data_IF_141111654746
#
_entry.id   IF_141111654746
#
_cell.length_a   1.000
_cell.length_b   1.000
_cell.length_c   1.000
_cell.angle_alpha   90.00
_cell.angle_beta   90.00
_cell.angle_gamma   90.00
#
_symmetry.space_group_name_H-M   'P 1'
#
loop_
_entity.id
_entity.type
_entity.pdbx_description
1 polymer ?
#
# COMPACT_ATOMS: atom_id res chain seq x y z
N UNK A 1 -6.24 5.11 18.47
CA UNK A 1 -4.56 5.90 16.92
C UNK A 1 -5.46 6.04 16.58
N UNK A 2 -4.55 7.16 15.35
CA UNK A 2 -5.00 7.19 14.12
C UNK A 2 -4.05 5.49 13.11
N UNK A 3 -4.88 5.07 12.09
CA UNK A 3 -4.76 4.17 11.38
C UNK A 3 -4.87 4.22 9.84
N UNK A 4 -3.76 4.86 9.20
CA UNK A 4 -3.76 4.52 7.40
C UNK A 4 -4.02 2.91 7.24
N UNK A 5 -5.40 3.34 6.58
CA UNK A 5 -5.68 2.07 5.55
C UNK A 5 -5.33 1.97 4.46
N UNK A 6 -4.27 1.43 4.06
CA UNK A 6 -4.01 1.09 2.56
C UNK A 6 -5.03 -0.37 1.67
N UNK A 7 -5.66 0.20 0.63
CA UNK A 7 -6.75 -0.19 0.28
C UNK A 7 -5.99 -1.04 -1.10
N UNK A 8 -5.60 -2.03 -1.39
CA UNK A 8 -4.96 -2.73 -2.48
C UNK A 8 -5.94 -2.41 -3.85
N UNK A 9 -5.29 -1.55 -4.83
CA UNK A 9 -5.89 -2.05 -6.18
C UNK A 9 -7.04 -2.94 -6.49
N UNK A 10 -6.61 -4.09 -6.41
CA UNK A 10 -7.97 -4.77 -6.61
C UNK A 10 -8.63 -5.17 -5.69
N UNK A 11 -7.89 -4.86 -4.49
CA UNK A 11 -9.98 -5.03 -3.22
C UNK A 11 -10.44 -3.99 -3.78
N UNK A 12 -9.97 -2.51 -4.12
CA UNK A 12 -10.85 -1.78 -4.89
C UNK A 12 -11.67 -1.68 -5.71
N UNK A 13 -11.20 -2.70 -6.60
CA UNK A 13 -11.97 -2.60 -7.98
C UNK A 13 -12.88 -4.13 -7.53
N UNK A 14 -12.73 -5.27 -7.18
CA UNK A 14 -13.13 -6.22 -7.11
C UNK A 14 -14.04 -6.64 -5.86
N UNK A 15 -13.46 -6.21 -4.86
CA UNK A 15 -13.85 -6.58 -3.40
C UNK A 15 -13.88 -5.62 -2.46
N UNK A 16 -14.86 -4.07 -3.03
CA UNK A 16 -15.09 -2.76 -2.18
C UNK A 16 -15.62 -3.22 -0.84
N UNK A 17 -16.17 -4.23 -0.30
CA UNK A 17 -16.92 -4.79 1.15
C UNK A 17 -15.60 -5.06 1.97
N UNK A 18 -14.66 -5.12 1.52
CA UNK A 18 -13.35 -5.69 2.29
C UNK A 18 -13.15 -4.41 2.59
N UNK A 19 -12.43 -3.52 2.14
CA UNK A 19 -11.92 -2.14 2.56
C UNK A 19 -13.46 -1.45 3.18
N UNK A 20 -14.38 -1.62 3.33
CA UNK A 20 -15.45 -0.82 4.08
C UNK A 20 -15.75 -1.50 5.02
N UNK A 21 -15.54 -3.08 5.42
CA UNK A 21 -15.54 -3.73 6.28
C UNK A 21 -14.37 -3.49 7.44
N UNK A 22 -13.23 -3.10 6.79
CA UNK A 22 -11.93 -3.00 7.99
C UNK A 22 -11.88 -1.67 8.36
N UNK A 23 -12.30 -0.62 7.90
CA UNK A 23 -12.98 0.75 8.25
C UNK A 23 -14.08 0.33 9.83
N UNK A 24 -14.86 -0.66 9.49
CA UNK A 24 -16.09 -0.58 10.35
C UNK A 24 -15.45 -1.51 11.67
N UNK A 25 -14.33 -2.07 11.42
CA UNK A 25 -13.82 -3.50 12.40
C UNK A 25 -12.76 -1.94 13.28
N UNK A 26 -11.89 -1.50 12.60
CA UNK A 26 -10.96 -0.49 13.38
C UNK A 26 -11.79 0.91 14.08
N UNK A 27 -12.75 1.60 13.31
CA UNK A 27 -13.34 2.41 14.50
C UNK A 27 -14.36 1.76 15.55
N UNK A 28 -14.91 0.87 14.79
CA UNK A 28 -15.73 0.21 16.30
C UNK A 28 -14.59 -0.60 17.57
N UNK A 29 -13.30 -0.58 16.95
CA UNK A 29 -12.31 -0.53 18.25
C UNK A 29 -11.46 0.94 18.58
N UNK A 30 -12.31 2.04 18.42
CA UNK A 30 -11.88 3.50 18.66
C UNK A 30 -10.43 3.84 18.09
N UNK A 31 -10.50 2.82 17.01
CA UNK A 31 -8.98 3.84 16.28
C UNK A 31 -10.00 4.83 14.97
N UNK A 32 -9.25 6.07 14.62
CA UNK A 32 -9.61 7.25 13.63
C UNK A 32 -8.79 6.17 12.48
N UNK A 33 -9.49 6.28 11.66
CA UNK A 33 -9.04 5.65 10.04
C UNK A 33 -8.96 6.72 9.01
N UNK A 34 -7.48 6.38 8.49
CA UNK A 34 -7.40 7.44 7.49
C UNK A 34 -7.45 6.86 6.08
N UNK A 35 -7.92 7.33 5.12
CA UNK A 35 -7.57 6.63 3.93
C UNK A 35 -8.07 7.38 3.10
N UNK A 36 -6.83 6.97 2.04
CA UNK A 36 -6.29 8.23 0.72
C UNK A 36 -7.02 7.81 -0.46
N UNK A 37 -8.26 8.49 -1.02
CA UNK A 37 -8.84 8.39 -2.08
C UNK A 37 -8.58 8.13 -3.65
N UNK A 38 -6.73 8.59 -3.73
CA UNK A 38 -6.62 8.13 -5.24
C UNK A 38 -6.19 6.47 -5.10
N UNK A 39 -6.89 5.84 -5.88
CA UNK A 39 -6.23 4.56 -6.12
C UNK A 39 -4.92 4.14 -6.75
N UNK A 40 -4.16 3.12 -5.55
CA UNK A 40 -2.42 3.09 -5.92
C UNK A 40 -2.22 1.82 -6.12
N UNK A 41 -1.09 1.08 -6.54
CA UNK A 41 -1.04 -0.31 -7.36
C UNK A 41 -0.12 -0.44 -6.38
N UNK A 42 0.45 -1.33 -5.57
CA UNK A 42 1.48 -2.13 -5.01
C UNK A 42 2.68 -2.03 -6.00
N UNK A 43 2.58 -2.37 -7.08
CA UNK A 43 2.97 -2.90 -8.46
C UNK A 43 3.98 -4.37 -8.18
N UNK A 44 3.05 -5.09 -7.21
CA UNK A 44 3.68 -6.77 -7.59
C UNK A 44 3.50 -7.33 -8.67
N UNK A 45 2.18 -7.39 -9.06
CA UNK A 45 2.44 -8.01 -10.45
C UNK A 45 3.70 -7.50 -11.15
N UNK A 46 3.76 -6.39 -11.36
CA UNK A 46 4.54 -6.01 -12.68
C UNK A 46 6.22 -6.64 -12.04
N UNK A 47 6.68 -6.47 -10.70
CA UNK A 47 7.45 -6.98 -10.32
C UNK A 47 7.58 -8.43 -10.56
N UNK A 48 7.29 -9.19 -10.33
CA UNK A 48 6.79 -10.74 -9.69
C UNK A 48 7.04 -11.12 -11.61
N UNK A 49 6.71 -10.23 -12.85
CA UNK A 49 6.76 -10.49 -14.16
C UNK A 49 8.39 -10.01 -14.76
N UNK A 50 8.81 -9.46 -14.00
CA UNK A 50 10.31 -8.96 -13.99
C UNK A 50 10.59 -7.43 -15.15
N UNK A 51 9.04 -6.80 -14.65
CA UNK A 51 8.69 -5.32 -15.44
C UNK A 51 8.98 -4.55 -14.13
N UNK A 52 10.39 -4.50 -13.91
CA UNK A 52 10.68 -3.51 -12.56
C UNK A 52 10.56 -1.86 -12.87
N UNK A 53 10.69 -1.17 -13.97
CA UNK A 53 10.41 -0.09 -14.44
C UNK A 53 8.49 0.38 -14.24
N UNK A 54 8.10 -0.01 -14.64
CA UNK A 54 6.83 -0.07 -14.84
C UNK A 54 6.15 -0.67 -12.81
N UNK A 55 6.55 -1.53 -12.39
CA UNK A 55 6.62 -1.59 -11.02
C UNK A 55 6.57 -0.51 -10.50
N UNK A 56 7.84 0.20 -10.41
CA UNK A 56 8.20 1.52 -9.76
C UNK A 56 7.69 2.49 -10.46
N UNK A 57 7.14 2.89 -11.25
CA UNK A 57 6.23 3.61 -11.74
C UNK A 57 4.55 3.69 -10.73
N UNK A 58 4.14 2.06 -10.81
CA UNK A 58 3.20 1.92 -10.12
C UNK A 58 3.08 2.14 -8.40
N UNK A 59 4.78 1.52 -8.00
CA UNK A 59 4.33 1.85 -6.44
C UNK A 59 5.17 3.23 -5.91
N UNK A 60 5.16 4.02 -7.05
CA UNK A 60 5.96 5.60 -6.35
C UNK A 60 4.75 6.77 -5.58
N UNK A 61 3.62 6.51 -6.20
CA UNK A 61 2.46 7.09 -5.64
C UNK A 61 2.11 6.34 -3.74
N UNK A 62 2.29 5.36 -4.01
CA UNK A 62 2.36 4.73 -2.47
C UNK A 62 3.35 5.09 -1.33
N UNK A 63 4.64 5.01 -2.17
CA UNK A 63 4.96 6.12 -1.10
C UNK A 63 5.32 7.76 -0.66
N UNK A 64 4.17 8.28 -1.28
CA UNK A 64 3.85 9.42 -1.12
C UNK A 64 2.42 9.60 -0.23
N UNK A 65 1.97 8.23 -0.81
CA UNK A 65 0.27 8.25 0.64
C UNK A 65 0.93 7.77 1.78
N UNK A 66 1.56 6.90 2.22
CA UNK A 66 2.15 6.41 2.94
C UNK A 66 3.25 6.62 3.82
N UNK A 67 4.07 8.21 3.60
CA UNK A 67 5.08 8.58 4.03
C UNK A 67 5.17 9.41 5.25
N UNK A 68 3.68 9.50 5.80
CA UNK A 68 3.80 10.07 7.37
C UNK A 68 3.10 9.23 8.00
N UNK A 69 2.81 8.12 7.42
CA UNK A 69 1.94 6.79 8.33
C UNK A 69 2.45 5.94 9.50
N UNK A 70 1.91 6.77 10.69
CA UNK A 70 2.62 5.74 11.70
C UNK A 70 2.52 4.34 11.47
N UNK A 71 1.11 4.16 11.25
CA UNK A 71 0.90 2.71 11.43
C UNK A 71 -0.04 2.32 10.04
N UNK A 72 0.34 1.43 9.27
CA UNK A 72 -0.04 1.16 8.04
C UNK A 72 -0.96 0.16 8.62
N UNK A 73 -2.56 -0.23 7.87
CA UNK A 73 -2.94 -1.46 8.17
C UNK A 73 -3.51 -2.07 6.44
N UNK A 74 -3.16 -3.36 6.17
CA UNK A 74 -3.14 -3.73 4.60
C UNK A 74 -4.46 -4.45 4.96
N UNK A 75 -5.29 -5.14 3.55
CA UNK A 75 -5.88 -6.44 3.50
C UNK A 75 -5.59 -6.95 2.73
N UNK A 76 -4.13 -7.33 2.56
CA UNK A 76 -3.18 -8.20 1.38
C UNK A 76 -2.02 -8.21 1.80
N UNK A 77 -1.64 -9.62 1.72
CA UNK A 77 -0.16 -10.61 2.44
C UNK A 77 0.41 -10.12 0.90
N UNK A 78 0.00 -10.22 -0.05
CA UNK A 78 0.87 -9.95 -0.93
C UNK A 78 1.52 -8.54 -1.30
N UNK A 79 0.30 -7.46 -1.35
CA UNK A 79 0.87 -6.14 -1.26
C UNK A 79 1.74 -5.80 -0.03
N UNK A 80 1.20 -6.79 1.38
CA UNK A 80 1.82 -5.92 2.45
C UNK A 80 3.39 -6.25 2.45
N UNK A 81 3.74 -7.59 1.65
CA UNK A 81 4.75 -8.48 1.46
C UNK A 81 5.72 -7.09 0.07
N UNK A 82 5.38 -6.89 -0.65
CA UNK A 82 5.60 -5.54 -1.63
C UNK A 82 6.04 -4.95 -1.00
N UNK A 83 5.10 -3.93 -0.15
CA UNK A 83 5.58 -2.81 0.54
C UNK A 83 6.71 -3.06 1.60
N UNK A 84 6.75 -4.22 2.31
CA UNK A 84 7.65 -4.40 3.57
C UNK A 84 8.71 -5.27 3.05
N UNK A 85 8.97 -6.23 2.02
CA UNK A 85 10.05 -6.84 1.68
C UNK A 85 11.07 -6.37 0.47
N UNK A 86 10.01 -6.14 -0.16
CA UNK A 86 10.35 -5.95 -2.02
C UNK A 86 10.67 -4.50 -2.49
N UNK A 87 9.43 -3.65 -1.76
CA UNK A 87 10.29 -2.28 -1.78
C UNK A 87 11.54 -1.77 -1.46
N UNK A 88 12.56 -2.30 -0.77
CA UNK A 88 13.54 -2.22 -0.65
C UNK A 88 14.56 -2.19 -2.14
N UNK A 89 14.66 -3.58 -2.53
CA UNK A 89 14.74 -4.24 -3.40
C UNK A 89 14.77 -3.60 -5.10
N UNK A 90 13.50 -3.08 -4.88
CA UNK A 90 12.58 -2.23 -5.83
C UNK A 90 13.06 -0.90 -6.51
N UNK A 91 13.53 -0.39 -5.20
CA UNK A 91 13.66 0.80 -5.36
C UNK A 91 15.52 1.01 -5.10
N UNK A 92 16.20 0.28 -4.84
CA UNK A 92 17.49 0.18 -5.02
C UNK A 92 18.36 0.84 -5.44
N UNK A 93 19.37 1.85 -5.26
CA UNK A 93 20.21 3.00 -6.15
C UNK A 93 19.29 3.69 -7.33
N UNK A 94 17.65 3.89 -6.30
CA UNK A 94 17.08 4.97 -7.51
C UNK A 94 16.76 6.52 -6.14
N UNK A 95 16.18 7.30 -6.81
CA UNK A 95 15.84 8.47 -5.60
C UNK A 95 14.84 8.41 -4.90
N UNK A 96 14.36 7.53 -4.57
CA UNK A 96 13.19 7.39 -3.84
C UNK A 96 13.73 5.49 -2.74
N UNK A 97 14.63 5.04 -2.24
CA UNK A 97 15.19 3.95 -1.62
C UNK A 97 15.08 4.43 -0.59
N UNK A 98 14.99 5.33 0.34
CA UNK A 98 15.50 6.30 1.69
C UNK A 98 13.12 6.47 2.14
N UNK A 99 12.72 5.87 1.26
CA UNK A 99 11.86 6.34 1.47
C UNK A 99 10.96 4.73 1.15
N UNK A 100 11.78 3.94 0.95
CA UNK A 100 11.43 2.27 0.57
C UNK A 100 11.87 1.48 1.71
N UNK A 101 11.35 1.60 3.22
CA UNK A 101 11.74 1.18 4.26
C UNK A 101 10.58 1.06 4.84
#
# INVERSE_FOLDING_TARGET
MKVTLFVPCFVDLCFPQVGMSMVRILEKLGHEVVFHEKIACCGQPAFNSGYWDEARKAAVPVLQQLENSEVVVIASGSCGAMLKVFYPELFHGTPHELKAV
#
